data_IF_409249503733
#
_entry.id   IF_409249503733
#
_cell.length_a   1.000
_cell.length_b   1.000
_cell.length_c   1.000
_cell.angle_alpha   90.00
_cell.angle_beta   90.00
_cell.angle_gamma   90.00
#
_symmetry.space_group_name_H-M   'P 1'
#
loop_
_entity.id
_entity.type
_entity.pdbx_description
1 polymer ?
#
# COMPACT_ATOMS: atom_id res chain seq x y z
N UNK A 1 12.09 -19.49 5.51
CA UNK A 1 13.01 -18.28 6.20
C UNK A 1 11.69 -17.40 4.99
N UNK A 2 11.15 -17.06 4.12
CA UNK A 2 10.61 -16.22 3.54
C UNK A 2 9.43 -16.06 4.23
N UNK A 3 8.86 -16.91 4.73
CA UNK A 3 7.43 -16.52 5.67
C UNK A 3 7.72 -15.97 6.97
N UNK A 4 9.09 -15.95 7.54
CA UNK A 4 9.10 -15.42 8.96
C UNK A 4 9.51 -13.50 8.40
N UNK A 5 9.90 -13.23 7.01
CA UNK A 5 10.05 -12.58 6.51
C UNK A 5 8.91 -11.47 6.55
N UNK A 6 7.84 -12.54 5.57
CA UNK A 6 6.69 -11.82 5.75
C UNK A 6 5.87 -11.47 7.25
N UNK A 7 5.75 -12.28 8.23
CA UNK A 7 5.18 -11.94 9.09
C UNK A 7 5.79 -11.13 9.74
N UNK A 8 7.60 -10.51 9.74
CA UNK A 8 8.24 -9.51 10.02
C UNK A 8 7.91 -8.34 9.41
N UNK A 9 7.29 -8.12 8.12
CA UNK A 9 6.75 -7.52 7.30
C UNK A 9 5.54 -6.85 7.82
N UNK A 10 4.29 -8.02 8.41
CA UNK A 10 2.90 -7.81 8.79
C UNK A 10 3.05 -6.99 10.21
N UNK A 11 4.12 -7.47 11.72
CA UNK A 11 4.19 -7.12 12.76
C UNK A 11 4.80 -5.22 12.66
N UNK A 12 5.64 -4.88 11.50
CA UNK A 12 5.92 -3.80 11.64
C UNK A 12 5.19 -2.78 10.83
N UNK A 13 4.25 -3.76 10.07
CA UNK A 13 2.65 -3.03 9.29
C UNK A 13 1.84 -2.31 10.34
N UNK A 14 2.00 -3.33 11.80
CA UNK A 14 1.16 -3.39 12.94
C UNK A 14 1.52 -1.86 13.79
N UNK A 15 2.86 -1.92 13.80
CA UNK A 15 4.00 -0.82 14.48
C UNK A 15 4.18 0.73 13.76
N UNK A 16 3.36 0.41 12.35
CA UNK A 16 3.86 2.01 11.43
C UNK A 16 2.97 3.52 12.06
N UNK A 17 3.47 4.75 12.19
CA UNK A 17 2.94 5.49 12.44
C UNK A 17 2.71 6.75 11.64
N UNK A 18 3.83 6.71 10.29
CA UNK A 18 4.01 7.23 9.31
C UNK A 18 4.07 6.94 8.06
N UNK A 19 2.98 7.53 7.05
CA UNK A 19 3.21 7.31 5.50
C UNK A 19 3.90 5.66 4.77
N UNK A 20 5.27 6.71 5.27
CA UNK A 20 6.43 5.76 4.49
C UNK A 20 6.69 5.15 4.95
N UNK A 21 6.41 4.63 6.52
CA UNK A 21 6.95 3.19 6.95
C UNK A 21 5.97 2.11 6.46
N UNK A 22 4.18 2.41 6.55
CA UNK A 22 3.53 1.84 6.41
C UNK A 22 3.54 1.53 4.82
N UNK A 23 4.19 2.27 4.34
CA UNK A 23 4.10 1.78 2.80
C UNK A 23 5.32 0.64 2.11
N UNK A 24 6.16 1.07 3.13
CA UNK A 24 7.83 0.09 3.36
C UNK A 24 7.18 -1.33 3.86
N UNK A 25 6.65 -1.37 5.03
CA UNK A 25 6.16 -2.40 5.40
C UNK A 25 5.15 -3.31 4.65
N UNK A 26 4.13 -2.54 3.54
CA UNK A 26 3.57 -3.54 2.99
C UNK A 26 4.35 -3.53 1.62
N UNK A 27 5.31 -3.32 1.54
CA UNK A 27 6.23 -3.81 0.27
C UNK A 27 6.99 -4.95 0.68
N UNK A 28 7.59 -5.03 1.59
CA UNK A 28 8.32 -6.01 2.45
C UNK A 28 7.90 -7.31 2.84
N UNK A 29 6.32 -6.89 3.00
CA UNK A 29 5.33 -8.49 3.26
C UNK A 29 5.30 -8.94 1.73
N UNK A 30 5.10 -7.95 0.57
CA UNK A 30 4.79 -8.19 -0.56
C UNK A 30 5.53 -9.03 -1.40
N UNK A 31 6.72 -8.52 -1.22
CA UNK A 31 7.58 -8.90 -2.24
C UNK A 31 8.17 -10.53 -1.51
N UNK A 32 8.06 -10.73 -0.14
CA UNK A 32 7.55 -12.10 0.44
C UNK A 32 6.85 -12.94 0.06
N UNK A 33 5.79 -12.48 -0.55
CA UNK A 33 4.38 -13.47 -1.01
C UNK A 33 4.74 -13.63 -2.67
N UNK A 34 5.31 -12.72 -3.50
CA UNK A 34 6.11 -13.20 -4.94
C UNK A 34 7.01 -14.03 -4.98
N UNK A 35 8.03 -14.26 -3.83
CA UNK A 35 8.93 -15.18 -4.22
C UNK A 35 8.21 -16.55 -3.58
N UNK A 36 7.44 -16.35 -2.49
CA UNK A 36 6.34 -17.64 -2.25
C UNK A 36 5.65 -18.15 -3.62
N UNK A 37 5.03 -17.37 -4.33
CA UNK A 37 4.02 -17.60 -5.66
C UNK A 37 4.60 -17.74 -6.48
N UNK A 38 6.04 -17.67 -7.03
CA UNK A 38 6.35 -18.34 -7.97
C UNK A 38 7.65 -19.32 -7.40
N UNK A 39 7.45 -19.96 -6.12
CA UNK A 39 8.30 -21.12 -5.80
C UNK A 39 8.24 -22.53 -6.20
N UNK A 40 7.37 -22.45 -7.92
CA UNK A 40 7.51 -24.04 -8.23
C UNK A 40 7.78 -23.51 -9.61
N UNK A 41 8.82 -23.51 -9.85
CA UNK A 41 9.58 -22.52 -11.27
C UNK A 41 9.25 -23.60 -12.00
N UNK A 42 9.86 -24.78 -12.02
CA UNK A 42 9.29 -26.21 -13.30
C UNK A 42 8.22 -26.13 -13.87
N UNK A 43 7.09 -25.54 -13.24
CA UNK A 43 5.46 -25.71 -13.29
C UNK A 43 5.16 -24.21 -14.72
N UNK A 44 5.03 -23.64 -15.95
CA UNK A 44 4.82 -22.83 -16.63
C UNK A 44 3.43 -21.96 -15.97
N UNK A 45 2.56 -22.88 -14.76
CA UNK A 45 1.17 -22.50 -14.48
C UNK A 45 1.33 -21.27 -13.49
N UNK A 46 2.55 -22.35 -12.55
CA UNK A 46 3.03 -21.18 -11.24
C UNK A 46 3.76 -20.06 -11.69
N UNK A 47 4.84 -20.04 -12.91
CA UNK A 47 5.81 -18.86 -13.20
C UNK A 47 4.43 -17.87 -13.77
N UNK A 48 3.36 -18.41 -14.97
CA UNK A 48 2.15 -17.17 -15.01
C UNK A 48 1.69 -16.96 -14.03
N UNK A 49 1.16 -17.46 -13.08
CA UNK A 49 -0.24 -16.96 -12.24
C UNK A 49 1.21 -15.94 -10.98
N UNK A 50 2.27 -16.54 -10.62
CA UNK A 50 3.05 -16.11 -9.85
C UNK A 50 3.69 -14.43 -10.45
N UNK A 51 4.08 -13.84 -11.62
CA UNK A 51 3.80 -13.31 -12.58
C UNK A 51 2.48 -12.00 -12.62
N UNK A 52 1.62 -12.73 -12.82
CA UNK A 52 0.22 -11.57 -12.86
C UNK A 52 0.17 -11.37 -11.14
N UNK A 53 0.08 -11.84 -10.32
CA UNK A 53 0.43 -11.86 -8.55
C UNK A 53 1.35 -10.60 -8.55
N UNK A 54 2.40 -10.52 -9.15
CA UNK A 54 3.56 -9.47 -9.10
C UNK A 54 3.45 -8.03 -9.45
N UNK A 55 2.15 -8.51 -10.87
CA UNK A 55 2.48 -6.97 -11.85
C UNK A 55 1.18 -6.75 -10.76
N UNK A 56 -0.02 -7.27 -10.66
CA UNK A 56 -1.20 -6.87 -9.90
C UNK A 56 -0.89 -6.12 -8.67
N UNK A 57 0.38 -6.87 -7.56
CA UNK A 57 0.67 -6.41 -6.28
C UNK A 57 1.60 -4.81 -6.70
N UNK A 58 2.29 -4.42 -7.80
CA UNK A 58 2.80 -3.60 -8.38
C UNK A 58 2.30 -2.35 -8.30
N UNK A 59 1.01 -3.07 -9.40
CA UNK A 59 -0.21 -1.86 -9.59
C UNK A 59 -0.56 -0.94 -8.19
N UNK A 60 -1.63 -2.11 -7.40
CA UNK A 60 -1.41 -1.63 -5.85
C UNK A 60 -0.57 -0.67 -5.56
N UNK A 61 0.38 -1.11 -5.20
CA UNK A 61 1.65 -0.31 -4.52
C UNK A 61 1.49 1.03 -5.11
N UNK A 62 1.38 0.98 -6.47
CA UNK A 62 1.53 2.30 -6.80
C UNK A 62 0.72 3.41 -6.59
N UNK A 63 -0.47 2.98 -6.25
CA UNK A 63 -1.57 3.88 -6.18
C UNK A 63 -1.29 4.07 -4.75
N UNK A 64 -0.94 3.34 -3.17
CA UNK A 64 -0.83 3.86 -2.05
C UNK A 64 0.61 4.48 -1.91
N UNK A 65 1.66 4.38 -3.48
CA UNK A 65 2.61 5.62 -3.06
C UNK A 65 2.14 6.89 -3.76
N UNK A 66 1.10 6.57 -4.85
CA UNK A 66 0.79 7.78 -5.32
C UNK A 66 0.09 8.81 -4.37
N UNK A 67 -1.14 7.95 -3.89
CA UNK A 67 -1.73 8.57 -2.79
C UNK A 67 -1.21 8.90 -1.76
N UNK A 68 -0.22 8.29 -0.69
CA UNK A 68 0.64 8.89 -0.08
C UNK A 68 1.71 10.27 -1.05
N UNK A 69 1.62 10.53 -1.99
CA UNK A 69 2.59 11.41 -2.41
C UNK A 69 1.35 12.86 -2.55
N UNK A 70 0.27 12.51 -3.02
CA UNK A 70 -0.90 13.09 -2.74
C UNK A 70 -0.55 14.24 -1.81
N UNK A 71 -0.89 12.87 -0.47
CA UNK A 71 -1.55 13.76 1.04
C UNK A 71 -0.08 14.23 1.48
N UNK A 72 1.06 13.81 1.27
CA UNK A 72 2.33 14.83 1.17
C UNK A 72 2.82 16.23 0.56
N UNK A 73 2.23 16.35 -0.59
CA UNK A 73 2.14 17.28 -1.43
C UNK A 73 1.11 18.37 -0.82
N UNK A 74 -0.41 18.10 -0.27
CA UNK A 74 -0.83 19.07 0.46
C UNK A 74 -0.25 19.61 1.44
N UNK A 75 0.09 18.51 2.19
CA UNK A 75 0.45 18.95 4.50
C UNK A 75 1.73 18.74 4.23
N UNK A 76 2.83 18.40 3.42
CA UNK A 76 4.04 18.51 3.90
C UNK A 76 4.36 17.79 5.23
N UNK A 77 3.67 16.82 5.69
CA UNK A 77 4.18 16.21 6.37
C UNK A 77 3.89 14.38 6.26
N UNK A 78 4.02 13.63 7.04
CA UNK A 78 4.26 12.44 6.68
C UNK A 78 3.77 11.21 8.31
N UNK A 79 3.89 12.29 9.47
CA UNK A 79 3.46 11.46 10.21
C UNK A 79 1.84 11.76 10.41
N UNK A 80 1.34 10.70 10.78
CA UNK A 80 -0.20 10.32 11.19
C UNK A 80 -0.42 11.31 12.08
N UNK A 81 -0.18 11.77 13.27
CA UNK A 81 -0.31 12.56 14.65
C UNK A 81 -0.25 13.79 13.90
N UNK A 82 0.78 14.49 13.11
CA UNK A 82 0.56 15.56 12.41
C UNK A 82 -0.28 15.75 11.11
N UNK A 83 -0.39 14.96 10.51
CA UNK A 83 -1.96 15.07 9.55
C UNK A 83 -3.31 15.26 10.60
N UNK A 84 -3.42 14.07 11.46
CA UNK A 84 -4.62 14.62 11.90
C UNK A 84 -4.92 16.06 12.89
N UNK A 85 -3.82 16.86 13.23
CA UNK A 85 -3.66 17.82 13.95
C UNK A 85 -4.29 18.70 12.64
N UNK A 86 -3.40 18.80 11.52
CA UNK A 86 -3.45 19.51 11.01
C UNK A 86 -5.42 19.89 9.92
N UNK A 87 -5.57 18.53 9.78
CA UNK A 87 -7.12 18.28 9.25
C UNK A 87 -7.96 18.33 10.32
N UNK A 88 -7.95 18.16 11.43
CA UNK A 88 -8.85 19.24 12.60
C UNK A 88 -8.35 20.61 12.70
N UNK A 89 -7.68 20.94 11.81
CA UNK A 89 -7.54 22.62 11.74
C UNK A 89 -8.08 23.30 10.51
N UNK A 90 -9.25 22.36 9.46
CA UNK A 90 -9.53 22.33 8.34
C UNK A 90 -10.55 23.25 7.92
N UNK A 91 -10.61 24.47 7.99
CA UNK A 91 -11.42 25.51 7.11
C UNK A 91 -12.37 24.66 5.83
N UNK A 92 -13.68 24.82 6.03
CA UNK A 92 -14.35 24.07 5.27
C UNK A 92 -14.43 24.67 3.73
N UNK A 93 -13.92 26.37 3.82
CA UNK A 93 -14.00 26.84 2.56
C UNK A 93 -12.85 26.72 1.71
N UNK A 94 -11.57 26.30 2.29
CA UNK A 94 -10.48 25.64 1.20
C UNK A 94 -10.65 24.39 0.28
N UNK A 95 -10.25 24.31 -0.43
CA UNK A 95 -10.29 23.03 -1.65
C UNK A 95 -9.51 21.96 -1.16
N UNK A 96 -9.87 21.12 -0.63
CA UNK A 96 -9.56 20.04 -0.12
C UNK A 96 -9.15 18.63 -0.94
N UNK A 97 -9.53 19.15 -2.08
CA UNK A 97 -9.25 17.87 -3.31
C UNK A 97 -8.67 16.89 -3.65
N UNK A 98 -7.14 17.58 -3.53
CA UNK A 98 -6.01 16.79 -3.57
C UNK A 98 -5.27 15.97 -2.53
N UNK A 99 -5.96 16.36 -1.13
CA UNK A 99 -6.39 15.60 -0.14
C UNK A 99 -7.06 14.28 -0.31
N UNK A 100 -8.53 14.63 -0.75
CA UNK A 100 -9.07 13.97 -0.83
C UNK A 100 -9.05 12.48 -2.09
N UNK A 101 -8.38 12.98 -3.00
CA UNK A 101 -7.48 12.38 -4.19
C UNK A 101 -6.81 11.17 -3.57
N UNK A 102 -5.79 11.69 -2.35
CA UNK A 102 -5.07 10.79 -1.85
C UNK A 102 -5.65 10.09 -1.06
N UNK A 103 -6.45 10.21 -0.30
CA UNK A 103 -6.99 9.07 0.41
C UNK A 103 -7.74 8.27 -0.22
N UNK A 104 -8.46 8.33 -1.10
CA UNK A 104 -9.39 7.67 -2.29
C UNK A 104 -8.30 6.78 -2.78
N UNK A 105 -7.14 6.86 -3.60
CA UNK A 105 -6.31 6.22 -4.02
C UNK A 105 -5.44 5.63 -3.34
N UNK A 106 -5.26 5.74 -2.06
CA UNK A 106 -4.81 5.14 -0.55
C UNK A 106 -5.88 3.66 -0.87
N UNK A 107 -7.10 3.98 -0.61
CA UNK A 107 -7.89 2.93 -0.34
C UNK A 107 -8.48 2.25 -1.87
N UNK A 108 -8.08 2.70 -2.76
CA UNK A 108 -8.07 1.77 -3.98
C UNK A 108 -6.85 0.16 -3.92
N UNK A 109 -5.71 1.37 -3.33
CA UNK A 109 -4.72 0.69 -3.09
C UNK A 109 -4.59 -0.70 -2.38
N UNK A 110 -5.07 -0.39 -0.94
CA UNK A 110 -5.48 -1.21 -0.07
C UNK A 110 -6.77 -2.13 -0.12
N UNK A 111 -7.97 -1.82 -0.92
CA UNK A 111 -8.81 -2.81 -1.87
C UNK A 111 -8.25 -3.87 -2.54
N UNK A 112 -7.04 -3.52 -3.52
CA UNK A 112 -5.87 -4.27 -4.15
C UNK A 112 -5.35 -5.55 -3.20
N UNK A 113 -4.83 -4.70 -2.18
CA UNK A 113 -4.05 -6.11 -1.55
C UNK A 113 -5.22 -7.07 -0.99
N UNK A 114 -6.38 -6.36 -0.22
CA UNK A 114 -7.44 -7.84 -0.03
C UNK A 114 -8.06 -8.34 -0.63
N UNK A 115 -7.70 -8.33 -2.15
CA UNK A 115 -9.07 -9.09 -3.05
C UNK A 115 -10.34 -8.60 -3.00
N UNK A 116 -10.55 -7.46 -2.34
CA UNK A 116 -12.27 -7.09 -2.58
C UNK A 116 -12.90 -7.17 -3.97
N UNK A 117 -13.84 -7.14 -3.60
CA UNK A 117 -14.86 -7.27 -4.96
C UNK A 117 -15.03 -5.82 -5.30
N UNK A 118 -14.71 -4.63 -6.78
CA UNK A 118 -14.72 -5.63 -8.37
C UNK A 118 -13.58 -6.11 -8.63
N UNK A 119 -12.35 -5.92 -7.62
CA UNK A 119 -10.84 -6.05 -7.91
C UNK A 119 -10.25 -7.92 -7.66
N UNK A 120 -10.58 -8.59 -8.00
CA UNK A 120 -10.52 -9.99 -7.37
C UNK A 120 -9.69 -10.97 -8.48
N UNK A 121 -9.95 -10.45 -9.46
CA UNK A 121 -9.26 -11.29 -10.34
C UNK A 121 -7.70 -11.12 -10.81
#
# INVERSE_FOLDING_TARGET
>A
MIILFNLFGALLLISSFDLISLYLSIELQSFALYILATFYKESRIVTAAGLKYFLLGALSSCFILLGSAFIYAFSGLTKFDSIYCLISTFDPSVNHTQFILGIILIFIGFLFKIGAAPLHN
#
